data_IF_687183530662
#
_entry.id   IF_687183530662
#
_cell.length_a   1.000
_cell.length_b   1.000
_cell.length_c   1.000
_cell.angle_alpha   90.00
_cell.angle_beta   90.00
_cell.angle_gamma   90.00
#
_symmetry.space_group_name_H-M   'P 1'
#
loop_
_entity.id
_entity.type
_entity.pdbx_description
1 polymer ?
#
# COMPACT_ATOMS: atom_id res chain seq x y z
N UNK A 1 -10.81 -8.59 6.96
CA UNK A 1 -9.31 -8.86 6.39
C UNK A 1 -8.87 -7.68 5.44
N UNK A 2 -7.74 -7.40 5.55
CA UNK A 2 -7.23 -6.11 4.68
C UNK A 2 -6.05 -6.63 3.41
N UNK A 3 -5.73 -5.66 2.63
CA UNK A 3 -4.89 -5.97 1.67
C UNK A 3 -4.48 -4.72 1.03
N UNK A 4 -3.74 -5.20 0.17
CA UNK A 4 -2.89 -3.95 -0.45
C UNK A 4 -2.64 -4.35 -2.00
N UNK A 5 -2.34 -3.75 -2.34
CA UNK A 5 -1.51 -3.49 -3.98
C UNK A 5 -0.50 -3.06 -4.06
N UNK A 6 0.65 -3.06 -4.60
CA UNK A 6 1.88 -2.85 -4.31
C UNK A 6 2.50 -2.55 -5.91
N UNK A 7 2.57 -1.26 -6.59
CA UNK A 7 2.80 -0.78 -7.98
C UNK A 7 3.90 -0.47 -7.70
N UNK A 8 5.14 -0.92 -8.23
CA UNK A 8 6.38 -0.70 -8.03
C UNK A 8 6.95 -0.32 -9.63
N UNK A 9 7.59 1.12 -9.64
CA UNK A 9 8.24 1.27 -10.42
C UNK A 9 9.53 1.47 -10.83
N UNK A 10 10.56 0.83 -11.74
CA UNK A 10 11.67 1.01 -12.01
C UNK A 10 12.22 2.16 -12.58
N UNK A 11 13.09 3.13 -12.62
CA UNK A 11 12.88 3.78 -13.71
C UNK A 11 14.32 5.05 -13.92
N UNK A 12 14.78 5.11 -14.82
CA UNK A 12 15.99 5.33 -14.89
C UNK A 12 16.25 6.94 -14.60
N UNK A 13 15.32 7.42 -14.64
CA UNK A 13 14.97 9.24 -14.04
C UNK A 13 14.10 9.47 -12.89
N UNK A 14 14.12 10.48 -11.89
CA UNK A 14 13.61 10.47 -10.96
C UNK A 14 12.44 11.05 -11.49
N UNK A 15 11.08 10.34 -11.65
CA UNK A 15 9.94 10.47 -11.46
C UNK A 15 8.87 10.65 -10.42
N UNK A 16 9.65 10.74 -9.41
CA UNK A 16 8.51 11.26 -7.94
C UNK A 16 7.64 12.27 -8.00
N UNK A 17 7.79 13.72 -9.14
CA UNK A 17 6.59 14.53 -8.68
C UNK A 17 5.67 13.83 -10.28
N UNK A 18 5.81 13.54 -10.97
CA UNK A 18 5.33 13.05 -12.21
C UNK A 18 4.44 11.55 -11.65
N UNK A 19 4.99 11.17 -10.99
CA UNK A 19 4.22 9.89 -9.99
C UNK A 19 2.91 10.18 -9.52
N UNK A 20 3.12 11.36 -8.41
CA UNK A 20 2.44 11.95 -7.47
C UNK A 20 1.21 12.29 -8.29
N UNK A 21 1.67 13.12 -9.41
CA UNK A 21 0.85 14.12 -10.30
C UNK A 21 -0.27 13.01 -10.92
N UNK A 22 0.33 11.62 -11.37
CA UNK A 22 -0.80 10.80 -11.90
C UNK A 22 -1.54 9.85 -11.23
N UNK A 23 -1.35 9.30 -10.26
CA UNK A 23 -1.86 9.62 -8.73
C UNK A 23 -2.73 9.91 -8.27
N UNK A 24 -2.56 11.70 -8.26
CA UNK A 24 -4.03 12.44 -7.86
C UNK A 24 -4.76 12.34 -9.06
N UNK A 25 -4.28 12.11 -10.42
CA UNK A 25 -4.91 12.14 -11.54
C UNK A 25 -6.23 11.20 -11.52
N UNK A 26 -5.35 10.00 -11.44
CA UNK A 26 -6.21 9.19 -11.53
C UNK A 26 -7.50 8.21 -10.24
N UNK A 27 -7.24 9.26 -9.36
CA UNK A 27 -8.03 9.00 -7.60
C UNK A 27 -8.83 10.22 -8.06
N UNK A 28 -8.87 11.18 -8.33
CA UNK A 28 -9.66 11.89 -9.45
C UNK A 28 -10.65 11.85 -10.13
N UNK A 29 -10.08 10.72 -11.28
CA UNK A 29 -11.05 10.82 -12.24
C UNK A 29 -12.81 10.28 -11.49
N UNK A 30 -12.77 9.51 -10.80
CA UNK A 30 -14.11 8.56 -10.69
C UNK A 30 -14.12 9.08 -8.66
N UNK A 31 -14.98 8.58 -7.97
CA UNK A 31 -15.74 8.36 -7.23
C UNK A 31 -14.79 8.36 -6.11
N UNK A 32 -14.54 8.23 -4.94
CA UNK A 32 -13.19 7.43 -4.48
C UNK A 32 -13.64 6.25 -4.14
N UNK A 33 -13.29 5.42 -4.51
CA UNK A 33 -13.51 3.85 -4.45
C UNK A 33 -14.13 3.63 -2.53
N UNK A 34 -14.65 3.02 -2.02
CA UNK A 34 -15.43 2.80 -0.86
C UNK A 34 -14.46 2.21 0.23
N UNK A 35 -13.71 1.43 -0.64
CA UNK A 35 -13.26 0.30 0.60
C UNK A 35 -11.98 0.67 0.47
N UNK A 36 -11.46 2.11 0.30
CA UNK A 36 -10.24 2.49 -0.20
C UNK A 36 -9.83 3.23 1.53
N UNK A 37 -8.39 2.68 1.74
CA UNK A 37 -7.84 3.46 2.88
C UNK A 37 -7.23 4.53 3.04
N UNK A 38 -6.17 4.35 2.40
CA UNK A 38 -5.06 4.98 2.23
C UNK A 38 -4.02 4.54 0.86
N UNK A 39 -3.36 5.91 0.69
CA UNK A 39 -1.95 5.35 -0.48
C UNK A 39 -1.03 5.95 0.19
N UNK A 40 -0.36 5.01 0.22
CA UNK A 40 1.55 5.75 0.25
C UNK A 40 2.81 5.56 -0.61
N UNK A 41 3.21 6.28 -0.65
CA UNK A 41 4.16 6.11 -1.70
C UNK A 41 5.60 6.13 -0.86
N UNK A 42 6.54 5.04 -1.97
CA UNK A 42 8.01 5.11 -0.74
C UNK A 42 8.75 4.80 -1.98
N UNK A 43 10.06 5.46 -1.59
CA UNK A 43 11.46 5.27 -2.44
C UNK A 43 12.08 4.50 -2.34
N UNK A 44 13.01 3.72 -2.97
CA UNK A 44 13.95 3.05 -2.32
C UNK A 44 14.55 3.42 -1.35
N UNK A 45 15.45 3.11 -0.49
CA UNK A 45 16.29 3.79 0.33
C UNK A 45 18.28 4.04 -0.20
N UNK A 46 18.31 3.13 -1.05
CA UNK A 46 19.09 3.47 -1.67
C UNK A 46 18.99 3.43 -3.60
N UNK A 47 18.68 2.96 -3.99
CA UNK A 47 18.47 3.44 -5.58
C UNK A 47 16.72 4.45 -5.60
N UNK A 48 17.33 6.01 -5.67
CA UNK A 48 16.23 6.50 -5.68
C UNK A 48 15.20 6.93 -6.65
N UNK A 49 15.83 6.51 -7.72
CA UNK A 49 14.98 6.53 -9.05
C UNK A 49 14.22 5.65 -9.08
N UNK A 50 13.87 4.59 -7.64
CA UNK A 50 12.73 3.22 -7.86
C UNK A 50 11.69 3.65 -7.12
N UNK A 51 10.60 3.79 -7.18
CA UNK A 51 9.41 3.93 -6.39
C UNK A 51 8.82 3.02 -6.20
N UNK A 52 7.33 3.11 -5.32
CA UNK A 52 6.37 2.04 -4.89
C UNK A 52 5.08 2.93 -4.37
N UNK A 53 4.26 2.32 -5.14
CA UNK A 53 2.68 2.56 -4.60
C UNK A 53 2.33 1.50 -3.35
N UNK A 54 1.62 2.30 -2.77
CA UNK A 54 1.18 1.40 -1.83
C UNK A 54 -0.39 1.56 -1.70
N UNK A 55 -1.00 0.55 -2.13
CA UNK A 55 -3.10 0.84 -1.86
C UNK A 55 -3.32 0.07 -0.94
N UNK A 56 -3.86 0.72 0.03
CA UNK A 56 -4.50 -0.36 0.85
C UNK A 56 -6.04 0.02 1.17
N UNK A 57 -6.48 -1.15 1.01
CA UNK A 57 -8.02 -1.50 0.94
C UNK A 57 -8.17 -1.85 2.44
N UNK A 58 -9.35 -1.68 2.93
CA UNK A 58 -10.20 -1.87 4.35
C UNK A 58 -10.92 -3.35 4.58
N UNK A 59 -11.43 -3.30 3.37
CA UNK A 59 -12.23 -4.87 3.31
C UNK A 59 -11.93 -5.84 2.66
N UNK A 60 -12.45 -6.87 2.75
CA UNK A 60 -12.53 -7.83 2.26
C UNK A 60 -13.19 -7.35 0.49
N UNK A 61 -12.77 -8.19 -0.69
CA UNK A 61 -13.47 -7.26 -1.70
C UNK A 61 -13.74 -8.58 -2.75
N UNK A 62 -13.83 -9.55 -1.95
CA UNK A 62 -14.43 -10.45 -2.16
C UNK A 62 -13.62 -11.77 -3.67
N UNK A 63 -12.70 -10.65 -4.10
CA UNK A 63 -11.86 -11.36 -4.98
C UNK A 63 -10.58 -10.34 -5.02
N UNK A 64 -9.27 -11.03 -4.98
CA UNK A 64 -8.19 -10.64 -4.80
C UNK A 64 -7.51 -10.07 -6.06
N UNK A 65 -8.17 -9.66 -6.91
CA UNK A 65 -7.55 -9.15 -8.33
C UNK A 65 -6.94 -7.68 -8.04
N UNK A 66 -6.69 -7.47 -8.82
CA UNK A 66 -6.09 -5.84 -9.12
C UNK A 66 -7.20 -5.10 -9.17
N UNK A 67 -7.59 -3.79 -8.53
CA UNK A 67 -8.19 -3.31 -8.64
C UNK A 67 -8.67 -1.80 -9.84
N UNK A 68 -9.61 -1.64 -10.16
CA UNK A 68 -9.44 -0.82 -11.74
C UNK A 68 -8.58 0.45 -11.02
N UNK A 69 -8.54 0.78 -9.83
CA UNK A 69 -7.31 2.27 -9.56
C UNK A 69 -6.36 1.93 -10.08
N UNK A 70 -5.74 0.79 -9.52
CA UNK A 70 -4.62 -0.10 -9.34
C UNK A 70 -4.48 -1.01 -10.98
N UNK A 71 -5.10 -0.49 -11.74
CA UNK A 71 -4.93 -1.13 -13.23
C UNK A 71 -4.80 0.23 -14.04
N UNK A 72 -5.43 1.24 -13.67
CA UNK A 72 -5.96 2.44 -14.13
C UNK A 72 -4.21 3.19 -14.79
N UNK A 73 -3.66 3.12 -12.73
CA UNK A 73 -2.56 3.76 -12.61
C UNK A 73 -1.31 3.33 -13.12
N UNK A 74 -1.27 1.69 -12.63
CA UNK A 74 -0.11 1.08 -13.64
C UNK A 74 -0.12 1.91 -15.43
N UNK A 75 -1.60 1.69 -15.70
CA UNK A 75 -1.55 1.69 -17.22
C UNK A 75 -0.66 3.29 -17.53
N UNK A 76 -1.22 4.31 -16.66
CA UNK A 76 -0.60 5.26 -17.25
C UNK A 76 0.77 5.49 -16.50
N UNK A 77 1.37 4.42 -15.48
CA UNK A 77 2.80 4.88 -15.90
C UNK A 77 3.63 4.01 -16.63
N UNK A 78 2.85 2.93 -16.99
CA UNK A 78 4.01 2.51 -18.13
C UNK A 78 5.03 2.94 -18.68
N UNK A 79 4.79 4.31 -19.54
CA UNK A 79 6.04 4.83 -20.05
C UNK A 79 7.06 5.32 -19.27
N UNK A 80 6.88 5.44 -18.16
CA UNK A 80 8.05 5.78 -17.33
C UNK A 80 9.10 4.64 -16.51
N UNK A 81 8.86 3.62 -17.40
CA UNK A 81 9.96 2.35 -16.58
C UNK A 81 9.21 0.92 -16.43
N UNK A 82 10.41 0.41 -15.58
CA UNK A 82 9.40 -1.13 -15.59
C UNK A 82 8.33 -0.94 -14.60
N UNK A 83 6.97 -2.12 -14.48
CA UNK A 83 6.46 -1.96 -13.49
C UNK A 83 6.31 -2.97 -12.88
N UNK A 84 5.79 -3.24 -12.04
CA UNK A 84 5.64 -4.16 -11.37
C UNK A 84 4.09 -4.07 -10.84
N UNK A 85 2.89 -4.59 -10.32
CA UNK A 85 1.84 -4.82 -9.77
C UNK A 85 1.31 -6.16 -9.08
N UNK A 86 1.12 -6.10 -7.64
CA UNK A 86 0.91 -7.40 -6.96
C UNK A 86 -0.20 -6.96 -6.44
N UNK A 87 -0.33 -7.91 -5.57
CA UNK A 87 -1.68 -7.93 -4.77
C UNK A 87 -1.40 -8.84 -3.13
N UNK A 88 -1.65 -8.74 -2.73
CA UNK A 88 -1.00 -8.97 -1.06
C UNK A 88 -2.61 -8.79 0.08
N UNK A 89 -2.80 -10.12 0.83
CA UNK A 89 -3.67 -10.18 1.70
C UNK A 89 -2.83 -10.33 2.78
N UNK A 90 -3.65 -9.39 3.94
CA UNK A 90 -3.26 -9.70 5.12
C UNK A 90 -3.48 -10.68 5.75
N UNK A 91 -2.41 -11.63 6.57
CA UNK A 91 -2.68 -12.75 6.95
C UNK A 91 -2.25 -13.03 8.56
N UNK A 92 -1.39 -12.38 8.81
CA UNK A 92 -1.43 -11.92 10.48
C UNK A 92 -0.82 -10.55 10.85
N UNK A 93 -0.95 -10.19 11.83
CA UNK A 93 -0.51 -9.17 12.10
C UNK A 93 -0.14 -9.23 13.37
N UNK A 94 1.25 -8.47 13.97
CA UNK A 94 1.48 -8.76 15.39
C UNK A 94 1.75 -7.33 15.48
N UNK A 95 1.56 -7.09 17.28
CA UNK A 95 1.46 -5.76 17.65
C UNK A 95 2.79 -5.88 18.77
N UNK A 96 3.45 -4.63 18.79
CA UNK A 96 4.65 -4.39 19.17
C UNK A 96 4.47 -2.89 20.29
N UNK A 97 5.28 -2.39 21.36
CA UNK A 97 5.67 -4.21 22.15
C UNK A 97 5.08 -4.78 22.85
N UNK A 98 5.17 -6.07 22.83
CA UNK A 98 4.61 -6.77 23.54
C UNK A 98 3.41 -6.67 25.10
N UNK A 99 2.18 -6.63 24.62
CA UNK A 99 1.62 -5.94 26.15
C UNK A 99 1.95 -6.95 27.19
N UNK A 100 1.99 -6.36 29.15
CA UNK A 100 1.84 -7.16 29.87
C UNK A 100 3.29 -7.66 29.94
N UNK A 101 3.91 -7.36 29.61
CA UNK A 101 5.80 -7.66 30.03
C UNK A 101 5.30 -9.14 29.45
N UNK A 102 4.38 -9.79 28.98
CA UNK A 102 4.37 -11.24 28.34
C UNK A 102 5.39 -11.26 26.88
N UNK A 103 5.90 -12.60 27.17
CA UNK A 103 6.78 -12.85 26.36
C UNK A 103 6.58 -12.95 25.23
N UNK A 104 4.84 -13.45 25.03
CA UNK A 104 4.44 -14.13 23.78
C UNK A 104 4.04 -13.03 22.94
N UNK A 105 4.39 -13.70 21.56
CA UNK A 105 4.03 -11.89 20.44
C UNK A 105 2.35 -12.22 20.39
N UNK A 106 1.33 -11.45 20.26
CA UNK A 106 0.09 -11.43 19.92
C UNK A 106 -0.35 -11.47 18.45
N UNK A 107 -1.00 -12.04 18.04
CA UNK A 107 -1.59 -12.19 17.04
C UNK A 107 -2.87 -11.39 16.73
N UNK A 108 -2.76 -10.31 15.82
CA UNK A 108 -4.03 -9.89 16.58
C UNK A 108 -4.85 -10.39 14.31
N UNK A 109 -5.52 -10.71 14.62
CA UNK A 109 -6.62 -11.10 13.60
C UNK A 109 -6.65 -10.15 12.48
N UNK A 110 -7.04 -10.27 11.08
CA UNK A 110 -6.62 -8.97 10.39
C UNK A 110 -8.45 -8.35 10.37
N UNK A 111 -9.25 -9.33 10.74
CA UNK A 111 -10.47 -8.77 10.69
C UNK A 111 -10.72 -7.71 11.57
N UNK A 112 -9.66 -7.41 12.94
CA UNK A 112 -9.70 -6.93 13.80
C UNK A 112 -9.19 -5.55 14.38
N UNK A 113 -8.60 -5.43 12.86
CA UNK A 113 -7.25 -3.90 13.40
C UNK A 113 -7.92 -2.27 12.83
N UNK A 114 -9.61 -2.86 12.57
CA UNK A 114 -9.55 -1.23 12.59
C UNK A 114 -9.30 -0.17 13.30
N UNK A 115 -9.26 -0.62 15.09
CA UNK A 115 -8.88 0.20 15.56
C UNK A 115 -7.42 0.09 16.45
N UNK A 116 -6.21 -0.45 15.17
CA UNK A 116 -5.34 -0.90 15.90
C UNK A 116 -4.46 -0.18 14.95
N UNK A 117 -4.81 0.53 13.58
CA UNK A 117 -3.82 0.73 12.47
C UNK A 117 -2.87 1.60 13.02
N UNK A 118 -3.50 2.92 13.77
CA UNK A 118 -2.67 4.09 14.10
C UNK A 118 -1.20 3.76 14.02
N UNK A 119 -0.75 3.25 15.41
CA UNK A 119 0.67 3.39 16.18
C UNK A 119 1.46 2.29 15.62
N UNK A 120 1.21 1.46 14.37
CA UNK A 120 1.81 0.41 14.11
C UNK A 120 3.01 0.95 13.17
N UNK A 121 2.14 1.83 12.30
CA UNK A 121 3.03 2.12 10.94
C UNK A 121 3.82 3.20 11.84
N UNK A 122 3.39 4.19 12.77
CA UNK A 122 3.93 5.56 13.25
C UNK A 122 5.49 4.78 13.67
N UNK A 123 5.83 3.98 14.21
CA UNK A 123 6.57 3.81 14.58
C UNK A 123 7.53 3.14 14.00
N UNK A 124 7.81 2.86 13.04
CA UNK A 124 8.80 2.45 12.83
C UNK A 124 9.51 2.10 13.10
N UNK A 125 9.80 2.04 13.83
CA UNK A 125 10.88 1.42 14.13
C UNK A 125 11.79 1.43 13.57
N UNK A 126 12.31 0.80 13.36
CA UNK A 126 12.87 0.51 12.68
C UNK A 126 13.46 0.52 12.05
#
# INVERSE_FOLDING_TARGET
MKWVEIITLRSPANNNTQLVDELLKEVGKSDTPKHLAEIRMYRHSVVETDLSVHIYWKSNPGSQHKSPLGLRLSYALRNLGLLNHSVWIETTALEFPLSNGNSELRKIPALDRKHNTAHIGAKDRR
#
